data_IF_567124802490
#
_entry.id   IF_567124802490
#
_cell.length_a   1.000
_cell.length_b   1.000
_cell.length_c   1.000
_cell.angle_alpha   90.00
_cell.angle_beta   90.00
_cell.angle_gamma   90.00
#
_symmetry.space_group_name_H-M   'P 1'
#
loop_
_entity.id
_entity.type
_entity.pdbx_description
1 polymer ?
#
# COMPACT_ATOMS: atom_id res chain seq x y z
N UNK A 1 63.77 -6.07 12.40
CA UNK A 1 64.53 -6.75 13.52
C UNK A 1 65.20 -5.78 14.15
N UNK A 2 64.44 -5.57 15.50
CA UNK A 2 64.90 -4.79 16.24
C UNK A 2 64.59 -3.08 16.46
N UNK A 3 64.37 -2.58 17.88
CA UNK A 3 62.61 -2.10 17.97
C UNK A 3 63.29 -0.41 19.05
N UNK A 4 62.36 0.95 19.06
CA UNK A 4 62.41 1.61 20.33
C UNK A 4 61.09 2.00 20.49
N UNK A 5 60.07 1.22 21.87
CA UNK A 5 60.67 1.67 23.03
C UNK A 5 59.95 2.60 23.64
N UNK A 6 59.02 2.45 24.30
CA UNK A 6 58.73 3.08 26.03
C UNK A 6 58.37 4.57 25.27
N UNK A 7 57.03 5.42 26.31
CA UNK A 7 56.78 4.85 27.88
C UNK A 7 54.75 5.42 27.72
N UNK A 8 54.31 4.55 28.64
CA UNK A 8 54.13 5.42 29.89
C UNK A 8 53.29 6.32 30.36
N UNK A 9 52.21 6.65 31.14
CA UNK A 9 51.07 5.39 31.36
C UNK A 9 50.93 6.10 32.62
N UNK A 10 49.87 5.37 33.86
CA UNK A 10 49.69 5.97 34.88
C UNK A 10 48.68 7.35 35.06
N UNK A 11 47.07 7.09 35.79
CA UNK A 11 47.07 6.59 37.22
C UNK A 11 45.40 6.62 36.95
N UNK A 12 44.43 5.54 37.75
CA UNK A 12 44.20 4.82 38.73
C UNK A 12 43.55 5.69 39.84
N UNK A 13 42.83 5.28 40.61
CA UNK A 13 41.88 5.21 41.78
C UNK A 13 40.44 6.12 41.68
N UNK A 14 39.47 5.62 41.97
CA UNK A 14 39.13 4.63 43.28
C UNK A 14 38.25 5.41 44.53
N UNK A 15 37.50 5.23 44.76
CA UNK A 15 36.45 5.29 45.85
C UNK A 15 35.24 6.15 46.02
N UNK A 16 34.38 6.11 46.84
CA UNK A 16 33.32 5.25 47.50
C UNK A 16 32.39 5.62 48.26
N UNK A 17 31.27 4.83 48.77
CA UNK A 17 30.03 5.06 49.67
C UNK A 17 29.20 5.95 49.52
N UNK A 18 27.68 6.27 49.62
CA UNK A 18 26.92 6.47 50.68
C UNK A 18 25.51 5.76 50.48
N UNK A 19 24.85 4.96 51.61
CA UNK A 19 23.79 4.67 51.68
C UNK A 19 22.61 6.27 52.28
N UNK A 20 21.24 6.15 52.06
CA UNK A 20 20.57 6.82 52.83
C UNK A 20 19.08 5.95 52.64
N UNK A 21 18.71 4.78 53.74
CA UNK A 21 17.28 4.75 53.57
C UNK A 21 16.46 6.06 54.56
N UNK A 22 15.52 6.60 53.93
CA UNK A 22 14.35 6.98 54.75
C UNK A 22 12.83 6.66 54.72
N UNK A 23 12.83 5.72 55.44
CA UNK A 23 11.52 5.18 55.82
C UNK A 23 10.51 6.22 56.13
N UNK A 24 9.33 6.91 55.41
CA UNK A 24 8.42 7.16 55.84
C UNK A 24 7.04 6.31 55.39
N UNK A 25 6.33 5.37 55.94
CA UNK A 25 5.39 5.04 56.51
C UNK A 25 4.01 6.22 56.54
N UNK A 26 3.23 6.21 55.73
CA UNK A 26 2.14 6.56 56.01
C UNK A 26 0.67 6.51 55.19
N UNK A 27 0.12 5.85 55.55
CA UNK A 27 -1.14 5.13 54.91
C UNK A 27 -2.38 6.04 54.81
N UNK A 28 -3.03 6.25 53.71
CA UNK A 28 -4.70 5.81 53.79
C UNK A 28 -4.99 6.17 52.44
N UNK A 29 -5.88 5.23 51.33
CA UNK A 29 -6.46 5.22 50.46
C UNK A 29 -5.52 4.87 49.21
N UNK A 30 -5.99 3.91 48.15
CA UNK A 30 -7.06 3.35 48.94
C UNK A 30 -7.81 3.76 46.55
N UNK A 31 -6.75 3.14 46.05
CA UNK A 31 -7.07 2.90 44.32
C UNK A 31 -6.59 2.23 43.63
N UNK A 32 -6.69 1.19 43.16
CA UNK A 32 -5.98 0.31 42.28
C UNK A 32 -5.34 1.16 41.02
N UNK A 33 -4.14 0.98 40.89
CA UNK A 33 -3.43 1.62 39.59
C UNK A 33 -2.59 0.85 39.15
N UNK A 34 -2.30 -0.37 38.32
CA UNK A 34 -1.58 -1.05 37.98
C UNK A 34 -1.78 -1.04 36.60
N UNK A 35 -0.60 -0.76 35.53
CA UNK A 35 -1.05 -0.86 33.74
C UNK A 35 -0.98 -2.03 33.76
N UNK A 36 -1.53 -2.74 32.75
CA UNK A 36 -1.32 -3.48 31.43
C UNK A 36 -2.60 -3.53 30.57
N UNK A 37 -1.79 -3.78 29.56
CA UNK A 37 -3.05 -4.52 28.22
C UNK A 37 -4.50 -4.29 28.42
N UNK A 38 -3.94 -2.87 27.23
CA UNK A 38 -5.22 -1.98 26.67
C UNK A 38 -4.59 -0.90 25.32
N UNK A 39 -3.90 -2.05 24.59
CA UNK A 39 -3.99 -1.25 23.19
C UNK A 39 -4.05 -2.15 22.19
N UNK A 40 -5.07 -2.12 21.34
CA UNK A 40 -5.34 -3.56 20.52
C UNK A 40 -6.67 -3.37 20.53
N UNK A 41 -8.16 -2.82 20.83
CA UNK A 41 -9.25 -2.23 20.89
C UNK A 41 -9.83 -1.53 20.25
N UNK A 42 -9.75 -1.16 19.12
CA UNK A 42 -10.22 0.86 17.98
C UNK A 42 -10.17 0.17 16.90
N UNK A 43 -10.80 -0.45 16.19
CA UNK A 43 -11.21 -0.73 14.87
C UNK A 43 -12.80 -1.30 14.55
N UNK A 44 -13.30 -1.14 15.53
CA UNK A 44 -14.93 -1.91 15.09
C UNK A 44 -15.95 -0.97 16.35
N UNK A 45 -16.82 -0.19 15.46
CA UNK A 45 -18.18 0.24 16.42
C UNK A 45 -17.72 2.03 15.95
N UNK A 46 -18.04 2.39 14.94
CA UNK A 46 -19.33 3.58 14.54
C UNK A 46 -20.27 3.58 13.72
N UNK A 47 -21.26 2.25 14.11
CA UNK A 47 -22.24 3.20 13.25
C UNK A 47 -23.38 3.92 14.04
N UNK A 48 -23.73 4.78 13.09
CA UNK A 48 -24.89 5.91 13.70
C UNK A 48 -25.26 6.71 14.57
N UNK A 49 -25.05 7.94 14.70
CA UNK A 49 -26.23 8.99 14.90
C UNK A 49 -26.59 9.77 14.23
N UNK A 50 -28.04 9.99 14.23
CA UNK A 50 -28.46 10.52 13.14
C UNK A 50 -28.94 12.10 14.07
N UNK A 51 -28.76 12.96 13.42
CA UNK A 51 -29.25 14.33 13.47
C UNK A 51 -28.63 15.24 12.80
N UNK A 52 -29.00 15.83 11.48
CA UNK A 52 -29.36 17.28 11.29
C UNK A 52 -29.27 18.16 9.90
N UNK A 53 -30.43 18.65 9.05
CA UNK A 53 -30.41 18.62 7.97
C UNK A 53 -30.04 19.82 7.86
N UNK A 54 -28.86 20.24 7.17
CA UNK A 54 -28.14 21.50 6.44
C UNK A 54 -27.50 21.26 5.26
N UNK A 55 -27.20 21.95 4.58
CA UNK A 55 -27.07 22.12 3.22
C UNK A 55 -25.14 21.77 2.57
N UNK A 56 -24.84 20.50 2.86
CA UNK A 56 -23.62 19.99 2.86
C UNK A 56 -22.81 20.10 1.03
N UNK A 57 -21.60 20.95 1.14
CA UNK A 57 -21.51 21.60 -0.21
C UNK A 57 -20.88 20.24 -1.05
N UNK A 58 -21.23 20.08 -2.46
CA UNK A 58 -21.26 19.51 -3.49
C UNK A 58 -19.83 19.46 -3.44
N UNK A 59 -18.57 17.76 -2.17
CA UNK A 59 -17.20 17.15 -2.71
C UNK A 59 -17.13 16.26 -2.74
N UNK A 60 -17.00 15.94 -3.98
CA UNK A 60 -16.79 14.13 -4.83
C UNK A 60 -18.41 13.68 -4.69
N UNK A 61 -19.04 13.85 -5.79
CA UNK A 61 -20.00 13.11 -6.60
C UNK A 61 -19.91 12.05 -7.40
N UNK A 62 -18.49 11.68 -7.02
CA UNK A 62 -18.41 10.24 -7.15
C UNK A 62 -17.90 9.66 -5.71
N UNK A 63 -19.19 8.67 -5.09
CA UNK A 63 -18.24 8.57 -3.66
C UNK A 63 -17.38 6.81 -4.24
N UNK A 64 -16.00 6.88 -3.40
CA UNK A 64 -15.59 5.62 -3.55
C UNK A 64 -16.11 4.62 -3.56
N UNK A 65 -16.66 4.42 -2.58
CA UNK A 65 -18.09 3.32 -2.62
C UNK A 65 -18.75 2.72 -4.24
N UNK A 66 -18.52 3.85 -5.07
CA UNK A 66 -19.21 2.81 -6.32
C UNK A 66 -18.37 1.74 -6.82
N UNK A 67 -17.31 1.53 -6.55
CA UNK A 67 -16.31 0.79 -6.74
C UNK A 67 -16.36 -0.81 -5.84
N UNK A 68 -16.82 -0.34 -4.39
CA UNK A 68 -17.23 -1.57 -3.43
C UNK A 68 -18.35 -2.29 -3.90
N UNK A 69 -18.80 -3.46 -4.41
CA UNK A 69 -19.40 -4.07 -4.41
C UNK A 69 -19.69 -4.95 -4.01
N UNK A 70 -20.95 -5.27 -4.21
CA UNK A 70 -20.85 -6.71 -2.66
C UNK A 70 -20.81 -7.94 -2.94
N UNK A 71 -20.40 -8.18 -4.12
CA UNK A 71 -20.25 -9.58 -4.47
C UNK A 71 -18.59 -9.85 -4.80
N UNK A 72 -17.29 -10.27 -4.32
CA UNK A 72 -16.48 -10.27 -4.49
C UNK A 72 -16.32 -12.23 -5.04
N UNK A 73 -15.22 -12.08 -5.57
CA UNK A 73 -14.70 -13.65 -6.31
C UNK A 73 -13.86 -14.31 -5.33
N UNK A 74 -13.60 -15.54 -5.31
CA UNK A 74 -12.33 -16.17 -4.93
C UNK A 74 -11.46 -15.51 -5.12
N UNK A 75 -10.09 -15.30 -3.95
CA UNK A 75 -8.82 -14.94 -4.03
C UNK A 75 -8.35 -15.71 -5.00
N UNK A 76 -7.67 -14.96 -6.16
CA UNK A 76 -6.87 -15.21 -7.65
C UNK A 76 -5.97 -16.53 -7.06
N UNK A 77 -5.38 -17.32 -8.07
CA UNK A 77 -4.10 -17.82 -7.57
C UNK A 77 -2.59 -17.35 -7.63
N UNK A 78 -2.31 -15.62 -8.55
CA UNK A 78 -1.59 -15.67 -8.39
C UNK A 78 -1.61 -13.64 -9.06
N UNK A 79 -0.88 -12.42 -8.91
CA UNK A 79 -1.40 -11.12 -9.28
C UNK A 79 -1.44 -11.58 -11.26
N UNK A 80 -1.04 -12.12 -11.58
CA UNK A 80 -1.30 -12.09 -12.72
C UNK A 80 -2.73 -12.43 -13.15
N UNK A 81 -3.30 -13.72 -12.65
CA UNK A 81 -4.71 -13.90 -12.98
C UNK A 81 -5.36 -12.84 -12.62
N UNK A 82 -4.98 -12.17 -11.38
CA UNK A 82 -5.49 -10.96 -10.92
C UNK A 82 -5.62 -10.17 -11.76
N UNK A 83 -4.69 -9.38 -12.22
CA UNK A 83 -4.97 -8.26 -12.87
C UNK A 83 -5.70 -8.63 -14.55
N UNK A 84 -5.58 -9.78 -15.25
CA UNK A 84 -6.26 -9.90 -16.19
C UNK A 84 -7.86 -9.91 -15.67
N UNK A 85 -8.42 -10.83 -14.84
CA UNK A 85 -9.47 -10.46 -14.32
C UNK A 85 -10.43 -9.45 -13.89
N UNK A 86 -9.23 -8.37 -13.39
CA UNK A 86 -9.75 -7.10 -13.02
C UNK A 86 -9.84 -6.46 -14.28
N UNK A 87 -8.49 -5.99 -15.16
CA UNK A 87 -9.09 -5.65 -16.58
C UNK A 87 -10.36 -5.88 -17.33
N UNK A 88 -10.72 -7.10 -17.18
CA UNK A 88 -11.81 -8.05 -17.94
C UNK A 88 -12.79 -7.38 -17.53
N UNK A 89 -13.21 -7.40 -16.20
CA UNK A 89 -14.06 -6.72 -15.27
C UNK A 89 -14.46 -5.72 -15.27
N UNK A 90 -13.36 -4.64 -15.68
CA UNK A 90 -13.63 -3.14 -15.29
C UNK A 90 -14.07 -2.67 -17.31
N UNK A 91 -13.65 -3.81 -18.26
CA UNK A 91 -14.05 -3.75 -19.34
C UNK A 91 -15.65 -4.14 -19.59
N UNK A 92 -15.79 -5.36 -18.80
CA UNK A 92 -17.39 -4.98 -18.90
C UNK A 92 -17.97 -4.05 -18.09
N UNK A 93 -17.58 -3.75 -17.45
CA UNK A 93 -18.72 -2.49 -17.11
C UNK A 93 -18.31 -0.87 -17.77
N UNK A 94 -17.38 -1.22 -18.85
CA UNK A 94 -17.51 -0.26 -19.29
C UNK A 94 -18.27 -0.27 -20.51
N UNK A 95 -18.82 -1.99 -21.11
CA UNK A 95 -19.50 -2.02 -22.38
C UNK A 95 -20.88 -1.42 -22.01
N UNK A 96 -21.07 -1.99 -20.39
CA UNK A 96 -22.54 -1.96 -19.88
C UNK A 96 -22.61 -0.64 -19.24
N UNK A 97 -21.66 0.20 -19.27
CA UNK A 97 -21.97 2.07 -19.49
C UNK A 97 -22.13 2.71 -20.54
N UNK A 98 -21.51 2.24 -21.36
CA UNK A 98 -21.25 2.59 -22.83
C UNK A 98 -23.45 1.96 -23.51
N UNK A 99 -23.63 1.21 -23.21
CA UNK A 99 -25.13 0.47 -23.45
C UNK A 99 -26.20 1.48 -22.85
N UNK A 100 -25.82 2.10 -21.60
CA UNK A 100 -26.60 3.17 -20.72
C UNK A 100 -26.87 4.57 -21.26
N UNK A 101 -25.19 4.81 -22.36
CA UNK A 101 -25.16 5.95 -23.48
C UNK A 101 -24.18 6.99 -22.36
N UNK A 102 -23.35 6.12 -22.05
CA UNK A 102 -22.24 6.90 -21.27
C UNK A 102 -20.73 6.87 -21.76
N UNK A 103 -20.13 7.75 -22.60
CA UNK A 103 -18.53 7.13 -22.95
C UNK A 103 -17.95 5.82 -22.38
N UNK A 104 -17.20 5.17 -22.69
CA UNK A 104 -16.43 4.17 -22.83
C UNK A 104 -15.66 4.59 -21.52
N UNK A 105 -15.38 3.71 -20.74
CA UNK A 105 -14.67 4.09 -19.53
C UNK A 105 -13.26 3.91 -20.35
N UNK A 106 -12.20 4.57 -19.80
CA UNK A 106 -10.74 4.20 -19.95
C UNK A 106 -10.31 3.51 -19.26
N UNK A 107 -8.98 2.59 -19.91
CA UNK A 107 -8.64 1.94 -18.62
C UNK A 107 -6.50 1.81 -19.00
N UNK A 108 -6.39 2.68 -19.04
CA UNK A 108 -5.01 3.26 -19.08
C UNK A 108 -4.19 1.85 -18.07
N UNK A 109 -3.13 1.19 -18.80
CA UNK A 109 -2.45 -0.25 -18.10
C UNK A 109 -3.38 -1.01 -18.01
N UNK A 110 -4.53 -1.12 -18.38
CA UNK A 110 -5.13 -2.96 -18.45
C UNK A 110 -4.15 -4.01 -18.07
N UNK A 111 -4.51 -4.88 -17.34
CA UNK A 111 -3.83 -5.95 -16.89
C UNK A 111 -2.54 -5.79 -16.47
N UNK A 112 -2.53 -5.29 -15.93
CA UNK A 112 -0.99 -4.34 -15.24
C UNK A 112 -1.50 -3.92 -14.00
N UNK A 113 -0.38 -3.58 -12.66
CA UNK A 113 -0.25 -3.53 -11.45
C UNK A 113 -0.64 -2.22 -11.63
N UNK A 114 -0.22 -0.92 -12.51
CA UNK A 114 -0.97 0.32 -12.93
C UNK A 114 -2.24 0.43 -13.40
N UNK A 115 -3.25 -0.42 -13.78
CA UNK A 115 -4.36 -0.20 -14.19
C UNK A 115 -4.87 0.91 -13.32
N UNK A 116 -5.22 2.10 -14.45
CA UNK A 116 -6.23 3.03 -14.21
C UNK A 116 -7.69 2.44 -14.50
N UNK A 117 -8.68 3.63 -14.24
CA UNK A 117 -9.96 3.90 -14.74
C UNK A 117 -10.29 5.40 -14.57
N UNK A 118 -10.58 5.54 -15.87
CA UNK A 118 -10.92 7.02 -16.11
C UNK A 118 -12.56 7.02 -16.48
N UNK A 119 -13.13 7.97 -15.78
CA UNK A 119 -15.16 7.83 -16.00
C UNK A 119 -15.04 8.64 -17.09
N UNK A 120 -14.59 9.64 -17.99
CA UNK A 120 -15.20 10.22 -18.86
C UNK A 120 -16.80 10.61 -18.72
N UNK A 121 -17.07 12.23 -18.27
CA UNK A 121 -18.93 12.44 -18.58
C UNK A 121 -19.21 12.06 -17.87
N UNK A 122 -18.85 11.47 -16.45
CA UNK A 122 -19.44 11.20 -14.99
C UNK A 122 -20.13 12.64 -14.51
N UNK A 123 -18.74 13.89 -14.70
CA UNK A 123 -19.26 15.48 -14.31
C UNK A 123 -20.62 15.53 -14.74
N UNK A 124 -20.93 15.13 -16.01
CA UNK A 124 -22.37 15.82 -16.52
C UNK A 124 -23.52 15.66 -15.80
N UNK A 125 -23.78 14.26 -15.39
CA UNK A 125 -24.87 14.07 -14.60
C UNK A 125 -24.71 12.75 -13.47
N UNK A 126 -23.88 13.08 -12.20
CA UNK A 126 -23.08 12.07 -11.81
C UNK A 126 -24.44 11.57 -10.67
N UNK A 127 -25.09 11.53 -10.31
CA UNK A 127 -26.29 10.89 -9.33
C UNK A 127 -26.64 9.74 -10.78
N UNK A 128 -26.80 10.10 -11.54
CA UNK A 128 -27.50 9.22 -12.95
C UNK A 128 -26.18 8.10 -13.11
N UNK A 129 -25.21 9.21 -13.26
CA UNK A 129 -23.68 7.57 -13.49
C UNK A 129 -23.42 7.04 -12.44
N UNK A 130 -23.79 7.71 -11.10
CA UNK A 130 -23.43 6.31 -9.95
C UNK A 130 -25.13 5.14 -10.11
N UNK A 131 -25.94 5.47 -10.27
CA UNK A 131 -27.22 4.65 -9.80
C UNK A 131 -26.93 3.80 -11.29
N UNK A 132 -26.73 3.95 -12.77
CA UNK A 132 -26.28 3.24 -13.64
C UNK A 132 -25.04 2.54 -13.70
N UNK A 133 -24.00 2.74 -13.15
CA UNK A 133 -22.93 2.17 -12.58
C UNK A 133 -22.99 1.25 -11.65
N UNK A 134 -24.07 1.31 -10.74
CA UNK A 134 -24.34 0.05 -9.26
C UNK A 134 -25.41 -0.73 -10.27
N UNK A 135 -26.35 -0.29 -11.38
CA UNK A 135 -27.22 -1.25 -11.97
C UNK A 135 -26.22 -1.73 -12.63
N UNK A 136 -25.07 -1.77 -13.42
CA UNK A 136 -24.11 -2.25 -14.12
C UNK A 136 -23.22 -3.47 -13.35
N UNK A 137 -22.68 -3.07 -12.14
CA UNK A 137 -22.02 -3.94 -11.20
C UNK A 137 -22.67 -4.59 -10.55
N UNK A 138 -24.01 -4.52 -10.57
CA UNK A 138 -25.18 -5.71 -9.82
C UNK A 138 -25.37 -6.84 -10.43
N UNK A 139 -25.05 -6.65 -12.27
CA UNK A 139 -25.17 -7.75 -13.44
C UNK A 139 -23.54 -8.41 -13.62
N UNK A 140 -22.73 -7.86 -13.23
CA UNK A 140 -21.33 -8.03 -13.44
C UNK A 140 -20.89 -9.44 -12.52
N UNK A 141 -19.70 -9.81 -13.02
CA UNK A 141 -19.34 -10.64 -12.64
C UNK A 141 -18.64 -10.37 -10.96
N UNK A 142 -18.41 -11.15 -10.19
CA UNK A 142 -18.12 -11.12 -9.03
C UNK A 142 -16.77 -10.25 -9.07
N UNK A 143 -16.42 -8.94 -8.55
CA UNK A 143 -15.47 -8.14 -8.35
C UNK A 143 -13.86 -9.17 -8.31
N UNK A 144 -13.08 -9.51 -8.78
CA UNK A 144 -12.30 -10.14 -8.68
C UNK A 144 -11.42 -9.42 -7.45
N UNK A 145 -10.71 -10.73 -6.71
CA UNK A 145 -9.85 -10.74 -5.27
C UNK A 145 -8.10 -10.69 -5.85
N UNK A 146 -7.24 -10.12 -5.23
CA UNK A 146 -6.33 -10.11 -5.08
C UNK A 146 -5.61 -11.71 -4.57
N UNK A 147 -4.59 -12.05 -4.64
CA UNK A 147 -4.38 -13.49 -4.28
C UNK A 147 -3.60 -12.95 -2.67
N UNK A 148 -4.25 -14.77 -2.09
CA UNK A 148 -4.06 -14.34 -0.31
C UNK A 148 -2.57 -14.29 -0.32
N UNK A 149 -1.88 -13.35 0.28
CA UNK A 149 -0.45 -13.16 0.58
C UNK A 149 0.02 -14.50 1.58
N UNK A 150 0.71 -15.16 0.92
CA UNK A 150 1.59 -16.39 1.74
C UNK A 150 3.04 -16.19 1.56
N UNK A 151 3.62 -16.86 2.21
CA UNK A 151 5.56 -16.81 2.19
C UNK A 151 5.80 -17.59 0.86
N UNK A 152 5.21 -18.51 0.63
CA UNK A 152 4.86 -18.91 -1.20
C UNK A 152 5.31 -17.62 -2.03
N UNK A 153 3.84 -16.79 -1.84
CA UNK A 153 3.37 -16.03 -2.92
C UNK A 153 4.89 -15.08 -2.85
N UNK A 154 5.11 -14.49 -1.67
CA UNK A 154 5.69 -13.64 -1.37
C UNK A 154 7.38 -14.19 -1.91
N UNK A 155 7.92 -15.39 -2.52
CA UNK A 155 9.33 -15.76 -2.44
C UNK A 155 9.01 -15.65 -4.00
N UNK A 156 8.08 -15.64 -4.70
CA UNK A 156 7.65 -15.47 -6.16
C UNK A 156 7.42 -14.11 -6.67
N UNK A 157 7.02 -13.20 -5.77
CA UNK A 157 6.69 -12.05 -6.15
C UNK A 157 8.21 -11.37 -5.62
N UNK A 158 9.16 -11.82 -4.64
CA UNK A 158 10.00 -10.94 -4.44
C UNK A 158 11.20 -11.09 -5.76
N UNK A 159 11.29 -12.70 -6.35
CA UNK A 159 12.20 -13.05 -7.26
C UNK A 159 12.12 -12.40 -8.83
N UNK A 160 10.33 -11.88 -8.73
CA UNK A 160 9.73 -11.07 -9.77
C UNK A 160 10.35 -9.67 -9.51
N UNK A 161 9.93 -8.91 -9.04
CA UNK A 161 10.47 -7.51 -8.39
C UNK A 161 11.92 -7.21 -8.29
N UNK A 162 12.51 -8.48 -8.00
CA UNK A 162 13.89 -8.43 -8.12
C UNK A 162 14.85 -8.34 -9.39
N UNK A 163 14.24 -9.32 -10.63
CA UNK A 163 14.15 -9.28 -12.06
C UNK A 163 13.61 -7.92 -12.47
N UNK A 164 12.85 -7.43 -11.93
CA UNK A 164 12.52 -6.04 -12.71
C UNK A 164 13.62 -4.72 -12.46
N UNK A 165 14.01 -4.91 -11.34
CA UNK A 165 14.62 -3.89 -10.51
C UNK A 165 16.03 -4.00 -11.54
N UNK A 166 16.74 -5.19 -11.08
CA UNK A 166 17.79 -5.68 -12.28
C UNK A 166 17.81 -5.02 -13.89
N UNK A 167 16.69 -5.15 -13.90
CA UNK A 167 16.11 -4.86 -15.80
C UNK A 167 16.25 -3.57 -15.73
N UNK A 168 15.55 -2.39 -14.95
CA UNK A 168 15.61 -1.14 -14.89
C UNK A 168 16.90 -0.87 -14.92
N UNK A 169 17.78 -0.67 -13.72
CA UNK A 169 18.86 -0.53 -13.84
C UNK A 169 19.54 -0.58 -15.09
N UNK A 170 19.97 -1.86 -15.68
CA UNK A 170 20.47 -2.31 -16.64
C UNK A 170 20.18 -1.61 -18.12
N UNK A 171 19.22 -1.15 -18.12
CA UNK A 171 18.01 0.35 -18.60
C UNK A 171 18.58 1.41 -18.72
N UNK A 172 19.44 1.78 -17.23
CA UNK A 172 20.11 3.00 -16.82
C UNK A 172 19.09 3.91 -15.97
N UNK A 173 17.53 3.10 -15.24
CA UNK A 173 16.91 3.83 -14.32
C UNK A 173 17.68 3.66 -13.30
N UNK A 174 18.29 5.01 -12.00
CA UNK A 174 18.60 5.60 -10.95
C UNK A 174 17.68 4.84 -9.65
N UNK A 175 17.84 3.32 -9.76
CA UNK A 175 17.29 3.31 -8.81
C UNK A 175 17.97 2.73 -7.32
N UNK A 176 16.88 3.09 -6.13
CA UNK A 176 17.54 2.26 -4.68
C UNK A 176 18.38 1.13 -4.73
N UNK A 177 18.99 0.77 -3.93
CA UNK A 177 18.93 -0.79 -3.59
C UNK A 177 17.95 -1.73 -3.47
N UNK A 178 17.84 -2.51 -4.03
CA UNK A 178 16.83 -3.59 -3.93
C UNK A 178 16.52 -4.11 -2.36
N UNK A 179 15.79 -4.01 -1.43
CA UNK A 179 15.31 -4.31 -0.84
C UNK A 179 16.03 -6.16 -0.38
N UNK A 180 16.23 -6.01 1.00
CA UNK A 180 16.54 -7.49 1.80
C UNK A 180 15.81 -8.10 1.97
N UNK A 181 15.81 -9.51 1.50
CA UNK A 181 14.61 -11.06 1.53
C UNK A 181 13.59 -10.80 2.42
N UNK A 182 14.31 -10.41 3.60
CA UNK A 182 13.17 -10.04 4.86
C UNK A 182 12.77 -9.39 4.91
N UNK A 183 13.18 -7.80 4.48
CA UNK A 183 12.10 -6.36 4.39
C UNK A 183 11.41 -6.72 3.66
N UNK A 184 11.20 -7.41 1.93
CA UNK A 184 10.35 -7.39 1.39
C UNK A 184 9.12 -8.39 1.71
N UNK A 185 9.50 -9.81 3.05
CA UNK A 185 8.80 -10.32 2.82
C UNK A 185 7.62 -9.75 4.29
N UNK A 186 8.25 -8.96 5.36
CA UNK A 186 7.71 -8.35 6.24
C UNK A 186 6.79 -7.09 5.51
N UNK A 187 7.10 -6.62 4.42
CA UNK A 187 5.98 -5.43 3.65
C UNK A 187 5.08 -6.25 3.31
N UNK A 188 5.46 -7.38 2.49
CA UNK A 188 4.11 -8.03 1.58
C UNK A 188 3.48 -8.90 2.50
N UNK A 189 3.79 -9.60 3.71
CA UNK A 189 2.72 -10.32 4.36
C UNK A 189 1.95 -9.69 5.88
N UNK A 190 2.75 -8.45 5.98
CA UNK A 190 2.22 -7.72 7.29
C UNK A 190 1.73 -6.14 6.49
N UNK A 191 2.79 -5.71 6.24
CA UNK A 191 1.72 -4.53 5.61
C UNK A 191 0.81 -4.59 4.17
N UNK A 192 1.10 -6.16 3.39
CA UNK A 192 -0.21 -5.97 2.25
C UNK A 192 0.84 -4.94 1.03
N UNK A 193 2.45 -4.99 0.91
CA UNK A 193 2.75 -3.88 0.00
C UNK A 193 3.57 -4.97 -1.09
N UNK A 194 3.60 -4.48 -1.96
CA UNK A 194 4.25 -4.95 -3.02
C UNK A 194 5.08 -3.79 -3.21
N UNK A 195 6.52 -4.07 -4.26
CA UNK A 195 7.22 -3.38 -4.82
C UNK A 195 6.61 -2.88 -5.95
N UNK A 196 6.83 -1.60 -5.89
CA UNK A 196 6.55 -0.95 -7.13
C UNK A 196 7.89 -0.03 -7.32
N UNK A 197 8.58 0.14 -8.91
CA UNK A 197 9.48 1.00 -8.94
C UNK A 197 9.46 2.45 -9.08
N UNK A 198 8.09 2.93 -9.01
CA UNK A 198 7.85 4.64 -8.92
C UNK A 198 7.56 5.02 -7.59
N UNK A 199 7.43 4.15 -6.61
CA UNK A 199 7.34 4.53 -5.43
C UNK A 199 8.15 3.59 -4.19
N UNK A 200 8.62 2.53 -4.61
CA UNK A 200 9.61 1.73 -3.84
C UNK A 200 8.90 0.80 -2.82
N UNK A 201 10.00 0.85 -2.21
CA UNK A 201 9.04 0.12 -0.68
C UNK A 201 9.39 1.16 0.45
N UNK A 202 8.27 1.74 1.43
CA UNK A 202 8.15 2.85 2.17
C UNK A 202 7.99 4.22 1.93
N UNK A 203 7.70 4.28 0.32
CA UNK A 203 7.66 5.54 -0.25
C UNK A 203 9.21 5.87 -0.96
N UNK A 204 9.71 5.45 -0.67
CA UNK A 204 11.39 5.83 -1.63
C UNK A 204 10.78 6.42 -3.15
N UNK A 205 10.43 7.23 -3.18
CA UNK A 205 10.30 8.14 -4.58
C UNK A 205 11.57 8.06 -5.45
N UNK A 206 11.29 7.85 -6.82
CA UNK A 206 12.44 7.87 -7.62
C UNK A 206 12.00 9.57 -8.22
N UNK A 207 13.10 10.34 -8.39
CA UNK A 207 12.71 11.45 -9.14
C UNK A 207 12.68 11.31 -10.30
N UNK A 208 11.29 11.45 -11.07
CA UNK A 208 10.85 10.46 -12.45
C UNK A 208 11.50 11.69 -13.70
N UNK A 209 11.40 13.42 -13.10
CA UNK A 209 12.07 14.66 -13.43
C UNK A 209 13.53 14.06 -14.46
N UNK A 210 14.25 13.56 -13.24
CA UNK A 210 15.74 13.58 -13.64
C UNK A 210 16.13 12.27 -13.81
N UNK A 211 15.77 11.20 -13.77
CA UNK A 211 15.90 10.17 -14.10
C UNK A 211 15.76 9.55 -15.48
N UNK A 212 16.78 9.09 -15.75
CA UNK A 212 17.16 8.68 -17.42
C UNK A 212 15.79 7.67 -18.01
N UNK A 213 15.86 6.62 -17.21
CA UNK A 213 14.16 6.55 -18.00
C UNK A 213 12.76 6.82 -17.39
N UNK A 214 12.54 7.01 -16.36
CA UNK A 214 11.67 7.30 -15.56
C UNK A 214 11.13 8.73 -16.07
N UNK A 215 11.83 9.61 -17.10
CA UNK A 215 11.67 10.61 -17.63
C UNK A 215 11.54 10.91 -19.10
N UNK A 216 11.69 9.75 -19.84
CA UNK A 216 11.17 9.47 -21.11
C UNK A 216 10.21 8.62 -21.15
N UNK A 217 9.74 7.91 -20.52
CA UNK A 217 8.74 6.71 -20.69
C UNK A 217 7.31 6.37 -19.66
N UNK A 218 6.60 6.33 -20.22
CA UNK A 218 5.45 6.64 -19.62
C UNK A 218 5.59 4.88 -18.56
N UNK A 219 4.72 5.00 -17.23
CA UNK A 219 4.64 4.05 -16.85
C UNK A 219 4.07 2.08 -17.01
N UNK A 220 3.29 2.59 -18.18
CA UNK A 220 3.27 1.58 -19.64
C UNK A 220 4.28 1.10 -19.82
N UNK A 221 5.00 1.45 -20.90
CA UNK A 221 6.23 1.24 -21.68
C UNK A 221 7.34 0.93 -20.64
N UNK A 222 7.38 1.51 -19.61
CA UNK A 222 8.59 0.92 -18.15
C UNK A 222 8.12 -0.92 -17.50
N UNK A 223 6.34 -0.78 -17.65
CA UNK A 223 6.36 -1.90 -18.10
C UNK A 223 6.29 -2.97 -18.55
N UNK A 224 5.91 -2.77 -19.93
CA UNK A 224 6.39 -3.57 -21.03
C UNK A 224 7.90 -3.84 -21.36
N UNK A 225 8.73 -3.15 -20.80
CA UNK A 225 10.44 -3.22 -20.62
C UNK A 225 10.95 -3.97 -19.63
N UNK A 226 10.24 -3.81 -18.65
CA UNK A 226 10.65 -5.16 -17.41
C UNK A 226 9.60 -4.86 -16.67
N UNK A 227 8.94 -6.11 -17.00
CA UNK A 227 7.59 -6.43 -16.15
C UNK A 227 7.57 -6.27 -14.59
N UNK A 228 6.90 -6.06 -13.50
CA UNK A 228 7.09 -6.76 -12.45
C UNK A 228 5.48 -7.10 -11.70
#
# INVERSE_FOLDING_TARGET
MFPFSRRQGFLSLVFVFAALAVLTAGCSGGEDNDEQSQSLRSYSDTSSSAADAGPEGAESLLTLDILDGDRTAEPSENFAAYYKANGDYYLELSHCMEDKGWPAIELPGIYTPQMGIQTAGSEVDPQRYARDFDACQASAPPIPMPPVATPELAEEEYAKAKSAHECLVAHGARMPEFPSKQKFFDDFLVHHAMWNPMVGLEGVKIDEETDPLFSQKSSQQIYELCPW
#
